data_IF_141771290949
#
_entry.id   IF_141771290949
#
_cell.length_a   1.000
_cell.length_b   1.000
_cell.length_c   1.000
_cell.angle_alpha   90.00
_cell.angle_beta   90.00
_cell.angle_gamma   90.00
#
_symmetry.space_group_name_H-M   'P 1'
#
loop_
_entity.id
_entity.type
_entity.pdbx_description
1 polymer ?
#
# COMPACT_ATOMS: atom_id res chain seq x y z
N UNK A 1 -15.39 3.18 -18.28
CA UNK A 1 -14.41 3.08 -17.57
C UNK A 1 -13.15 3.39 -17.89
N UNK A 2 -12.28 4.24 -17.34
CA UNK A 2 -11.04 4.25 -17.56
C UNK A 2 -9.92 2.87 -17.83
N UNK A 3 -9.02 2.58 -18.94
CA UNK A 3 -8.15 1.63 -18.51
C UNK A 3 -6.93 1.86 -18.16
N UNK A 4 -6.85 0.78 -16.96
CA UNK A 4 -5.68 0.84 -16.33
C UNK A 4 -5.01 -0.31 -16.53
N UNK A 5 -3.28 0.04 -16.10
CA UNK A 5 -2.66 -1.18 -16.57
C UNK A 5 -2.22 -1.77 -15.36
N UNK A 6 -2.54 -3.05 -14.82
CA UNK A 6 -1.54 -3.68 -13.91
C UNK A 6 -1.22 -5.20 -14.38
N UNK A 7 0.11 -5.05 -13.47
CA UNK A 7 1.29 -6.59 -14.36
C UNK A 7 1.16 -6.21 -15.79
N UNK A 8 1.50 -5.00 -16.69
CA UNK A 8 1.16 -5.61 -17.86
C UNK A 8 0.09 -5.77 -18.23
N UNK A 9 -1.25 -6.07 -17.49
CA UNK A 9 -2.40 -5.75 -18.51
C UNK A 9 -3.29 -4.70 -18.37
N UNK A 10 -4.22 -4.60 -19.67
CA UNK A 10 -5.44 -3.83 -19.35
C UNK A 10 -6.49 -4.02 -18.38
N UNK A 11 -6.63 -3.61 -17.79
CA UNK A 11 -7.62 -4.18 -16.37
C UNK A 11 -9.00 -2.55 -16.70
N UNK A 12 -10.25 -3.16 -16.91
CA UNK A 12 -11.35 -2.86 -17.20
C UNK A 12 -12.55 -2.57 -15.54
N UNK A 13 -11.66 -2.83 -15.05
CA UNK A 13 -12.67 -3.09 -13.30
C UNK A 13 -12.39 -2.10 -12.97
N UNK A 14 -13.52 -1.48 -11.78
CA UNK A 14 -13.42 -0.16 -11.32
C UNK A 14 -13.09 -0.67 -9.54
N UNK A 15 -12.11 0.13 -9.43
CA UNK A 15 -11.78 -0.04 -7.72
C UNK A 15 -11.07 1.24 -7.57
N UNK A 16 -12.17 1.90 -6.43
CA UNK A 16 -11.99 3.12 -5.67
C UNK A 16 -12.26 4.09 -4.44
N UNK A 17 -11.95 4.21 -3.66
CA UNK A 17 -12.81 4.51 -2.26
C UNK A 17 -14.16 5.64 -2.67
N UNK A 18 -15.01 5.17 -1.43
CA UNK A 18 -16.06 5.57 -1.83
C UNK A 18 -16.26 6.62 -0.06
N UNK A 19 -16.32 7.98 0.17
CA UNK A 19 -16.45 8.19 1.47
C UNK A 19 -17.80 8.29 1.90
N UNK A 20 -18.25 8.42 2.89
CA UNK A 20 -19.58 8.38 3.70
C UNK A 20 -19.17 9.47 4.56
N UNK A 21 -19.58 10.42 4.29
CA UNK A 21 -20.04 12.49 4.68
C UNK A 21 -20.33 12.42 5.81
N UNK A 22 -21.53 11.89 6.21
CA UNK A 22 -22.47 11.36 7.72
C UNK A 22 -21.00 10.74 9.03
N UNK A 23 -19.75 10.31 8.33
CA UNK A 23 -19.38 9.51 9.18
C UNK A 23 -18.03 10.18 9.18
N UNK A 24 -17.53 11.11 8.19
CA UNK A 24 -16.51 12.16 7.54
C UNK A 24 -16.36 13.51 8.79
N UNK A 25 -15.25 13.26 9.39
CA UNK A 25 -14.69 14.64 10.42
C UNK A 25 -13.58 15.60 9.58
N UNK A 26 -13.22 14.78 8.81
CA UNK A 26 -12.55 16.03 7.29
C UNK A 26 -11.06 16.36 7.95
N UNK A 27 -10.68 14.66 8.68
CA UNK A 27 -9.03 14.80 8.98
C UNK A 27 -8.00 14.69 8.46
N UNK A 28 -8.46 14.43 7.27
CA UNK A 28 -7.26 14.32 6.19
C UNK A 28 -6.34 13.15 6.03
N UNK A 29 -6.31 11.80 7.12
CA UNK A 29 -5.54 11.18 6.63
C UNK A 29 -5.84 10.26 5.55
N UNK A 30 -7.18 9.94 4.34
CA UNK A 30 -7.04 9.54 3.56
C UNK A 30 -6.10 10.37 2.64
N UNK A 31 -5.81 11.39 2.07
CA UNK A 31 -5.13 12.49 1.32
C UNK A 31 -3.82 11.85 2.01
N UNK A 32 -3.43 11.85 3.01
CA UNK A 32 -1.47 11.56 3.66
C UNK A 32 -1.70 10.32 3.34
N UNK A 33 -2.61 9.37 3.67
CA UNK A 33 -2.37 7.59 2.79
C UNK A 33 -1.70 7.41 1.42
N UNK A 34 -2.47 8.29 0.68
CA UNK A 34 -2.96 8.23 -0.62
C UNK A 34 -1.75 8.66 -1.05
N UNK A 35 -0.35 8.09 -2.12
CA UNK A 35 0.62 8.41 -3.01
C UNK A 35 -0.12 8.87 -4.25
N UNK A 36 -1.05 8.90 -4.35
CA UNK A 36 -1.58 8.57 -6.03
C UNK A 36 -2.51 9.51 -5.95
N UNK A 37 -2.80 10.50 -5.54
CA UNK A 37 -3.77 12.01 -5.90
C UNK A 37 -5.09 11.15 -5.97
N UNK A 38 -5.64 10.53 -5.24
CA UNK A 38 -6.64 9.74 -5.67
C UNK A 38 -7.91 10.71 -4.83
N UNK A 39 -7.44 11.40 -3.31
CA UNK A 39 -8.30 12.27 -2.72
C UNK A 39 -8.44 13.92 -3.12
N UNK A 40 -8.53 14.62 -3.04
CA UNK A 40 -8.51 16.39 -3.33
C UNK A 40 -9.10 17.11 -2.37
N UNK A 41 -8.87 18.44 -2.04
CA UNK A 41 -9.28 19.41 -1.01
C UNK A 41 -10.25 20.27 -2.00
N UNK A 42 -11.84 20.03 -1.60
CA UNK A 42 -12.97 20.83 -2.17
C UNK A 42 -13.35 21.84 -1.84
N UNK A 43 -12.42 22.83 -2.17
CA UNK A 43 -12.24 24.70 -1.40
C UNK A 43 -13.91 24.91 -0.79
N UNK A 44 -14.92 24.78 -2.49
CA UNK A 44 -16.48 25.35 -1.75
C UNK A 44 -16.81 24.80 -0.81
N UNK A 45 -16.58 23.20 -0.32
CA UNK A 45 -17.42 22.95 0.40
C UNK A 45 -16.51 22.53 1.56
N UNK A 46 -15.74 22.75 1.88
CA UNK A 46 -14.51 22.34 3.00
C UNK A 46 -14.33 21.26 3.53
N UNK A 47 -14.31 19.74 2.18
CA UNK A 47 -14.13 18.64 2.68
C UNK A 47 -13.24 18.10 1.41
N UNK A 48 -13.05 16.77 2.31
CA UNK A 48 -12.04 15.98 1.03
C UNK A 48 -13.19 14.62 0.02
N UNK A 49 -12.81 15.18 -0.99
CA UNK A 49 -13.50 14.14 -2.18
C UNK A 49 -12.43 13.41 -2.75
N UNK A 50 -13.06 12.27 -3.21
CA UNK A 50 -12.82 11.51 -4.48
C UNK A 50 -12.51 11.91 -5.88
N UNK A 51 -11.34 12.68 -6.05
CA UNK A 51 -11.30 13.62 -7.47
C UNK A 51 -10.38 12.71 -8.25
N UNK A 52 -9.92 11.81 -8.42
CA UNK A 52 -8.91 11.09 -9.52
C UNK A 52 -9.28 9.36 -9.40
N UNK A 53 -10.38 8.95 -9.12
CA UNK A 53 -10.65 7.57 -8.58
C UNK A 53 -10.05 6.71 -9.65
N UNK A 54 -9.33 7.20 -11.11
CA UNK A 54 -8.09 5.82 -11.87
C UNK A 54 -7.15 6.02 -11.10
N UNK A 55 -6.87 7.01 -10.52
CA UNK A 55 -5.78 6.50 -9.81
C UNK A 55 -5.15 5.70 -8.72
N UNK A 56 -6.45 5.40 -8.18
CA UNK A 56 -6.58 3.94 -6.92
C UNK A 56 -5.48 2.81 -7.46
N UNK A 57 -4.77 2.17 -7.22
CA UNK A 57 -4.28 1.21 -7.20
C UNK A 57 -5.63 -0.02 -6.54
N UNK A 58 -5.23 -1.24 -7.82
CA UNK A 58 -6.03 -1.75 -7.58
C UNK A 58 -6.08 -2.92 -6.37
N UNK A 59 -7.13 -3.10 -5.48
CA UNK A 59 -6.99 -3.69 -4.36
C UNK A 59 -6.39 -3.30 -2.84
N UNK A 60 -5.81 -1.85 -3.32
CA UNK A 60 -5.50 -0.84 -2.32
C UNK A 60 -7.12 -0.39 -1.22
N UNK A 61 -6.45 -0.96 0.10
CA UNK A 61 -7.72 -0.35 1.06
C UNK A 61 -6.61 0.57 1.82
N UNK A 62 -5.49 0.86 2.09
CA UNK A 62 -4.76 1.70 2.92
C UNK A 62 -5.68 2.73 3.65
N UNK A 63 -6.24 3.82 2.78
CA UNK A 63 -7.03 5.06 2.98
C UNK A 63 -8.48 4.19 4.32
N UNK A 64 -8.72 3.27 4.00
CA UNK A 64 -9.92 2.98 4.87
C UNK A 64 -9.50 2.31 6.36
N UNK A 65 -7.94 1.91 5.95
CA UNK A 65 -7.50 1.40 7.69
C UNK A 65 -7.01 2.46 8.05
N UNK A 66 -6.68 3.40 7.53
CA UNK A 66 -6.37 4.60 8.18
C UNK A 66 -7.29 5.45 8.23
N UNK A 67 -8.36 5.29 8.51
CA UNK A 67 -9.68 6.36 8.86
C UNK A 67 -9.66 6.07 10.01
N UNK A 68 -10.00 7.13 10.77
CA UNK A 68 -10.40 6.95 12.21
C UNK A 68 -12.01 6.51 12.65
N UNK A 69 -12.81 7.24 11.44
CA UNK A 69 -13.98 7.31 11.68
C UNK A 69 -14.82 5.84 10.79
N UNK A 70 -14.15 5.23 10.18
CA UNK A 70 -14.20 4.30 9.62
C UNK A 70 -15.54 4.47 8.27
N UNK A 71 -15.23 6.08 7.85
CA UNK A 71 -15.85 6.89 6.58
C UNK A 71 -15.51 6.38 4.93
N UNK A 72 -14.75 5.26 5.12
CA UNK A 72 -14.11 5.03 3.49
C UNK A 72 -14.24 3.19 3.53
N UNK A 73 -15.08 3.37 2.36
CA UNK A 73 -15.87 2.25 1.91
C UNK A 73 -15.32 1.50 0.45
N UNK A 74 -14.78 0.14 0.20
CA UNK A 74 -14.67 -0.21 -1.01
C UNK A 74 -15.89 -0.88 -2.02
N UNK A 75 -15.93 -0.72 -3.14
CA UNK A 75 -16.83 -1.77 -3.90
C UNK A 75 -16.96 -2.87 -3.39
N UNK A 76 -15.60 -3.54 -3.12
CA UNK A 76 -16.27 -5.20 -3.15
C UNK A 76 -15.13 -5.40 -1.90
N UNK A 77 -15.01 -6.71 -1.58
CA UNK A 77 -14.09 -7.19 -0.43
C UNK A 77 -12.39 -7.51 -1.44
N UNK A 78 -11.17 -6.68 -1.07
CA UNK A 78 -10.24 -6.38 -1.75
C UNK A 78 -9.44 -7.54 -2.05
N UNK A 79 -9.48 -8.80 -1.84
CA UNK A 79 -9.42 -10.00 -1.66
C UNK A 79 -9.23 -11.03 -3.09
N UNK A 80 -11.20 -10.87 -2.90
CA UNK A 80 -11.95 -11.40 -3.86
C UNK A 80 -12.01 -10.70 -5.28
N UNK A 81 -11.87 -9.35 -5.15
CA UNK A 81 -11.65 -8.12 -6.21
C UNK A 81 -10.38 -8.99 -6.98
N UNK A 82 -9.25 -8.85 -6.26
CA UNK A 82 -7.95 -9.15 -6.89
C UNK A 82 -7.48 -10.59 -7.31
N UNK A 83 -8.10 -11.72 -6.58
CA UNK A 83 -8.42 -13.02 -7.21
C UNK A 83 -8.99 -13.05 -8.79
N UNK A 84 -10.23 -12.35 -8.59
CA UNK A 84 -11.21 -12.23 -9.85
C UNK A 84 -10.27 -11.42 -10.81
N UNK A 85 -9.17 -10.59 -10.56
CA UNK A 85 -8.23 -10.27 -12.09
C UNK A 85 -7.00 -11.13 -11.89
N UNK A 86 -6.80 -11.79 -11.16
CA UNK A 86 -5.31 -11.93 -11.58
C UNK A 86 -5.92 -13.63 -12.35
N UNK A 87 -6.75 -14.02 -12.05
CA UNK A 87 -7.70 -15.57 -12.91
C UNK A 87 -8.30 -14.69 -14.81
N UNK A 88 -9.21 -13.66 -14.60
CA UNK A 88 -9.71 -12.60 -15.59
C UNK A 88 -8.48 -12.61 -16.58
N UNK A 89 -7.24 -11.80 -16.40
CA UNK A 89 -6.43 -11.13 -16.93
C UNK A 89 -5.51 -12.24 -17.38
N UNK A 90 -5.22 -13.65 -17.19
CA UNK A 90 -4.00 -14.48 -17.01
C UNK A 90 -2.76 -13.37 -16.75
N UNK A 91 -2.54 -12.74 -14.92
CA UNK A 91 -1.85 -12.13 -14.85
C UNK A 91 -0.45 -12.85 -14.38
N UNK A 92 -0.37 -14.12 -13.86
CA UNK A 92 1.15 -14.74 -13.61
C UNK A 92 1.98 -14.74 -14.69
N UNK A 93 1.61 -14.86 -15.74
CA UNK A 93 2.62 -15.32 -16.83
C UNK A 93 3.74 -14.00 -17.01
N UNK A 94 2.82 -12.69 -16.92
CA UNK A 94 3.51 -11.33 -16.77
C UNK A 94 4.18 -11.27 -14.95
N UNK A 95 3.68 -11.63 -14.14
CA UNK A 95 4.35 -11.77 -13.18
C UNK A 95 6.05 -11.76 -12.95
N UNK A 96 5.82 -13.06 -13.45
CA UNK A 96 7.31 -13.80 -13.46
C UNK A 96 8.31 -12.83 -14.62
N UNK A 97 7.55 -12.43 -15.79
CA UNK A 97 8.41 -11.89 -16.32
C UNK A 97 8.98 -10.53 -15.87
N UNK A 98 7.76 -9.67 -15.45
CA UNK A 98 8.19 -8.26 -14.12
C UNK A 98 9.30 -8.42 -13.16
N UNK A 99 9.40 -9.47 -12.46
CA UNK A 99 9.85 -10.09 -11.29
C UNK A 99 11.46 -10.29 -11.40
N UNK A 100 11.77 -10.89 -12.82
CA UNK A 100 12.63 -11.10 -14.09
C UNK A 100 13.56 -9.61 -14.19
N UNK A 101 12.90 -8.41 -14.62
CA UNK A 101 13.40 -7.48 -14.88
C UNK A 101 13.55 -6.39 -13.42
N UNK A 102 12.80 -7.04 -12.34
CA UNK A 102 13.11 -6.09 -11.27
C UNK A 102 14.30 -6.77 -10.69
N UNK A 103 14.42 -7.76 -10.71
CA UNK A 103 15.28 -8.73 -9.82
C UNK A 103 16.64 -8.34 -10.62
N UNK A 104 16.85 -7.48 -12.15
CA UNK A 104 17.50 -7.09 -13.09
C UNK A 104 18.09 -6.01 -12.56
N UNK A 105 16.96 -5.18 -12.01
CA UNK A 105 17.07 -3.43 -12.08
C UNK A 105 17.55 -3.45 -10.67
N UNK A 106 17.35 -4.19 -9.64
CA UNK A 106 17.97 -4.55 -8.36
C UNK A 106 18.29 -5.54 -7.70
N UNK A 107 19.66 -5.68 -8.13
CA UNK A 107 20.29 -7.15 -7.43
C UNK A 107 20.27 -7.27 -6.40
N UNK A 108 20.42 -6.61 -5.65
CA UNK A 108 20.37 -6.40 -4.47
C UNK A 108 19.18 -6.71 -3.38
N UNK A 109 18.55 -7.44 -3.99
CA UNK A 109 17.11 -7.90 -4.17
C UNK A 109 16.65 -9.41 -4.44
N UNK A 110 17.68 -9.72 -5.25
CA UNK A 110 18.38 -11.19 -5.40
C UNK A 110 18.99 -11.88 -4.53
N UNK A 111 18.47 -12.78 -3.32
CA UNK A 111 19.29 -12.83 -2.57
C UNK A 111 19.40 -14.53 -2.52
N UNK A 112 19.78 -14.97 -1.83
CA UNK A 112 20.01 -16.26 -0.92
C UNK A 112 19.47 -16.51 0.34
N UNK A 113 18.73 -17.21 0.43
CA UNK A 113 17.97 -17.46 1.62
C UNK A 113 18.60 -18.01 2.85
N UNK A 114 19.80 -19.05 2.67
CA UNK A 114 20.79 -19.06 4.08
C UNK A 114 21.63 -18.29 4.42
N UNK A 115 21.65 -17.20 4.17
CA UNK A 115 22.63 -16.46 4.35
C UNK A 115 21.94 -15.03 4.16
N UNK A 116 20.83 -14.65 3.84
CA UNK A 116 19.77 -13.20 3.90
C UNK A 116 19.51 -12.63 5.61
N UNK A 117 20.17 -11.30 5.51
CA UNK A 117 19.78 -10.29 6.76
C UNK A 117 18.79 -9.50 6.47
N UNK A 118 17.71 -9.14 7.11
CA UNK A 118 17.25 -8.86 7.46
C UNK A 118 17.43 -7.19 7.55
N UNK A 119 17.17 -6.16 6.81
CA UNK A 119 17.87 -4.50 7.47
C UNK A 119 16.66 -3.79 7.92
N UNK A 120 16.31 -3.65 9.29
CA UNK A 120 15.55 -2.84 10.26
C UNK A 120 15.46 -1.06 9.80
N UNK A 121 16.72 -0.47 9.30
CA UNK A 121 16.67 0.54 8.94
C UNK A 121 15.87 0.94 7.58
N UNK A 122 14.96 1.69 8.12
CA UNK A 122 14.29 2.71 6.88
C UNK A 122 14.60 3.57 6.04
N UNK A 123 14.56 3.69 4.92
CA UNK A 123 15.33 4.74 3.87
C UNK A 123 14.80 6.05 4.53
N UNK A 124 15.99 6.47 4.53
CA UNK A 124 15.51 8.29 4.85
C UNK A 124 14.01 8.63 4.91
N UNK A 125 13.68 9.12 3.98
CA UNK A 125 12.65 9.09 2.86
C UNK A 125 11.12 8.54 4.02
N UNK A 126 11.61 7.00 4.42
CA UNK A 126 10.44 6.64 5.40
C UNK A 126 10.46 6.75 6.79
N UNK A 127 11.32 7.04 7.01
CA UNK A 127 11.85 7.02 8.77
C UNK A 127 11.57 7.36 9.39
N UNK A 128 10.31 8.56 9.02
CA UNK A 128 9.08 9.46 9.99
C UNK A 128 7.81 9.09 9.34
N UNK A 129 6.97 9.11 10.55
CA UNK A 129 5.47 8.68 9.96
C UNK A 129 4.60 9.64 11.09
N UNK A 130 3.97 10.79 10.19
CA UNK A 130 3.36 11.58 11.36
C UNK A 130 4.26 12.21 12.37
N UNK A 131 5.10 11.98 12.70
CA UNK A 131 6.27 12.59 13.79
C UNK A 131 6.64 11.18 14.84
N UNK A 132 6.46 10.10 14.31
CA UNK A 132 6.83 8.55 14.58
C UNK A 132 7.54 8.03 14.32
N UNK A 133 8.94 7.61 14.95
CA UNK A 133 10.01 7.01 13.98
C UNK A 133 9.25 5.68 13.72
N UNK A 134 9.96 5.49 12.25
CA UNK A 134 9.17 4.08 11.73
C UNK A 134 9.86 3.04 11.73
N UNK A 135 10.52 3.56 12.76
CA UNK A 135 11.44 1.70 13.23
C UNK A 135 10.22 1.41 14.27
N UNK A 136 9.95 2.36 15.04
CA UNK A 136 9.08 2.10 16.49
C UNK A 136 7.90 1.60 15.63
N UNK A 137 7.42 1.30 15.02
CA UNK A 137 5.97 0.87 14.50
C UNK A 137 6.40 -0.02 13.60
N UNK A 138 5.82 -1.40 14.72
CA UNK A 138 5.68 -2.73 14.37
C UNK A 138 4.67 -2.77 13.13
N UNK A 139 4.67 -2.37 11.59
CA UNK A 139 3.88 -2.47 10.73
C UNK A 139 4.50 -2.95 9.48
N UNK A 140 4.84 -4.31 9.05
CA UNK A 140 5.59 -5.02 8.08
C UNK A 140 4.89 -6.50 7.62
N UNK A 141 4.78 -6.90 6.38
CA UNK A 141 4.38 -7.99 6.39
C UNK A 141 5.46 -9.01 6.74
N UNK A 142 4.72 -10.46 7.27
CA UNK A 142 5.23 -11.67 7.53
C UNK A 142 5.08 -12.40 6.44
N UNK A 143 5.76 -13.31 5.86
CA UNK A 143 5.31 -14.40 5.14
C UNK A 143 5.96 -15.95 6.12
N UNK A 144 5.02 -16.75 5.51
CA UNK A 144 4.55 -18.27 6.12
C UNK A 144 5.76 -19.10 5.00
N UNK A 145 6.32 -19.62 5.38
CA UNK A 145 7.04 -20.37 4.09
C UNK A 145 6.74 -21.24 3.60
N UNK A 146 5.96 -22.21 4.56
CA UNK A 146 5.16 -23.70 4.28
C UNK A 146 4.32 -23.08 3.22
N UNK A 147 3.20 -21.77 3.08
CA UNK A 147 2.45 -21.59 1.98
C UNK A 147 2.71 -20.98 0.96
N UNK A 148 4.34 -20.74 1.19
CA UNK A 148 4.73 -19.57 0.02
C UNK A 148 5.11 -20.45 -1.37
N UNK A 149 4.07 -20.05 -2.53
CA UNK A 149 4.87 -21.30 -3.83
C UNK A 149 5.87 -20.38 -4.78
N UNK A 150 6.18 -19.01 -4.22
CA UNK A 150 7.63 -18.26 -4.87
C UNK A 150 6.46 -17.73 -6.32
N UNK A 151 5.53 -17.62 -6.56
CA UNK A 151 5.14 -16.66 -6.86
C UNK A 151 5.39 -15.84 -7.79
N UNK A 152 6.13 -14.70 -6.70
CA UNK A 152 6.76 -13.64 -6.87
C UNK A 152 5.91 -11.90 -6.92
N UNK A 153 4.89 -12.46 -6.53
CA UNK A 153 3.69 -11.42 -7.43
C UNK A 153 3.61 -10.18 -6.00
N UNK A 154 3.89 -10.78 -4.62
CA UNK A 154 4.26 -9.76 -3.23
C UNK A 154 5.18 -8.98 -4.22
N UNK A 155 6.77 -9.35 -4.37
CA UNK A 155 7.80 -8.62 -4.69
C UNK A 155 7.35 -7.63 -5.93
N UNK A 156 6.89 -8.26 -6.80
CA UNK A 156 6.22 -7.03 -8.13
C UNK A 156 5.12 -5.73 -7.90
N UNK A 157 4.06 -6.79 -6.70
CA UNK A 157 3.21 -5.85 -6.31
C UNK A 157 3.22 -4.94 -5.24
N UNK A 158 4.76 -4.92 -4.44
CA UNK A 158 5.45 -4.21 -3.82
C UNK A 158 6.08 -3.00 -4.77
N UNK A 159 5.86 -1.21 -4.14
CA UNK A 159 6.37 -0.59 -4.84
C UNK A 159 7.32 -0.41 -4.83
N UNK A 160 8.37 -0.05 -6.35
CA UNK A 160 9.62 0.26 -6.18
C UNK A 160 10.67 1.05 -5.55
N UNK A 161 10.16 2.33 -5.25
CA UNK A 161 10.02 3.15 -3.84
C UNK A 161 10.38 2.02 -2.43
N UNK A 162 9.32 1.66 -2.10
CA UNK A 162 9.66 1.10 -1.14
C UNK A 162 10.55 -0.33 -0.92
N UNK A 163 10.22 -1.29 -2.12
CA UNK A 163 11.61 -2.42 -2.16
C UNK A 163 11.41 -3.39 -1.17
N UNK A 164 10.39 -3.65 -0.03
CA UNK A 164 10.36 -4.29 0.80
C UNK A 164 10.74 -5.88 0.91
N UNK A 165 10.54 -6.46 -0.44
CA UNK A 165 10.81 -7.72 -0.62
C UNK A 165 12.21 -8.11 -1.06
N UNK A 166 12.70 -8.93 -0.80
CA UNK A 166 13.72 -10.01 -1.86
C UNK A 166 13.63 -11.44 -2.19
N UNK A 167 14.34 -11.41 -2.91
CA UNK A 167 13.79 -13.14 -3.63
C UNK A 167 14.62 -14.05 -4.18
N UNK A 168 15.02 -15.15 -3.70
CA UNK A 168 15.47 -16.62 -3.87
C UNK A 168 14.81 -16.84 -5.01
N UNK A 169 15.94 -17.07 -6.13
CA UNK A 169 15.41 -17.92 -7.47
C UNK A 169 15.89 -19.31 -7.47
N UNK A 170 16.60 -19.69 -6.42
CA UNK A 170 16.83 -20.91 -6.60
C UNK A 170 15.83 -21.86 -5.30
N UNK A 171 15.49 -21.43 -4.63
CA UNK A 171 14.85 -21.88 -3.72
C UNK A 171 12.86 -21.62 -4.21
N UNK A 172 13.10 -20.28 -4.96
CA UNK A 172 11.70 -19.84 -5.56
C UNK A 172 10.94 -19.59 -4.42
N UNK A 173 11.64 -18.82 -3.68
CA UNK A 173 10.72 -17.65 -2.47
C UNK A 173 11.28 -16.54 -1.80
N UNK A 174 10.12 -15.90 -1.89
CA UNK A 174 10.03 -14.29 -1.52
C UNK A 174 10.46 -14.40 -0.12
N UNK A 175 11.26 -13.12 0.27
CA UNK A 175 11.75 -12.92 1.94
C UNK A 175 11.48 -11.46 1.90
N UNK A 176 11.10 -11.14 3.03
CA UNK A 176 10.87 -9.16 3.73
C UNK A 176 12.14 -9.14 4.16
N UNK A 177 13.23 -8.31 3.17
CA UNK A 177 14.43 -7.63 3.90
C UNK A 177 14.48 -6.22 3.98
N UNK A 178 13.60 -5.55 3.64
CA UNK A 178 13.26 -4.06 4.58
C UNK A 178 11.95 -3.95 4.87
N UNK A 179 11.82 -4.47 6.69
CA UNK A 179 10.61 -4.88 6.95
C UNK A 179 10.19 -2.80 7.28
N UNK A 180 11.07 -2.16 7.62
CA UNK A 180 10.49 -0.56 7.75
C UNK A 180 10.75 0.28 6.46
N UNK A 181 10.60 -0.41 5.20
CA UNK A 181 10.20 0.38 4.33
C UNK A 181 9.01 0.01 3.95
N UNK A 182 8.18 -0.41 4.72
CA UNK A 182 6.65 -0.44 4.24
C UNK A 182 5.84 0.19 4.90
N UNK A 183 5.02 0.84 4.26
CA UNK A 183 4.01 1.60 4.12
C UNK A 183 2.85 1.86 5.33
N UNK A 184 3.12 2.29 6.51
CA UNK A 184 2.08 2.08 7.36
C UNK A 184 0.80 2.16 6.97
N UNK A 185 0.25 0.79 7.63
CA UNK A 185 -1.25 0.76 6.98
C UNK A 185 -1.84 -0.29 5.34
N UNK A 186 -0.29 -0.45 5.05
CA UNK A 186 -0.53 -0.81 3.35
C UNK A 186 -0.78 -3.00 3.75
N UNK A 187 -1.52 -3.56 2.80
CA UNK A 187 -1.45 -4.71 2.97
C UNK A 187 -1.36 -5.31 1.63
N UNK A 188 -0.91 -4.31 0.81
CA UNK A 188 -1.47 -4.89 -1.14
C UNK A 188 -0.70 -6.25 -1.15
N UNK A 189 0.71 -6.43 -0.48
CA UNK A 189 0.83 -7.59 -1.27
C UNK A 189 0.42 -8.92 -0.45
N UNK A 190 -0.07 -9.01 0.95
CA UNK A 190 -1.49 -9.69 0.95
C UNK A 190 -2.63 -10.00 0.54
N UNK A 191 -3.21 -9.13 0.37
CA UNK A 191 -4.08 -8.83 -0.86
C UNK A 191 -4.19 -9.34 -2.19
N UNK A 192 -3.12 -9.49 -2.87
CA UNK A 192 -2.82 -10.02 -3.70
C UNK A 192 -2.26 -11.59 -3.95
N UNK A 193 -1.39 -11.89 -2.25
CA UNK A 193 -1.24 -13.44 -2.14
C UNK A 193 -2.16 -14.38 -2.27
N UNK A 194 -2.08 -14.75 -3.40
CA UNK A 194 -3.69 -16.06 -3.66
C UNK A 194 -3.39 -16.93 -2.58
N UNK A 195 -2.05 -17.22 -2.19
CA UNK A 195 -1.79 -18.93 -1.27
C UNK A 195 -1.92 -18.62 0.60
N UNK A 196 -2.20 -17.15 0.41
CA UNK A 196 -2.29 -16.74 1.93
C UNK A 196 -1.14 -16.93 2.98
N UNK A 197 -0.31 -16.65 2.25
CA UNK A 197 1.46 -16.42 2.72
C UNK A 197 1.87 -15.85 3.53
N UNK A 198 0.79 -14.33 3.25
CA UNK A 198 1.44 -13.08 3.93
C UNK A 198 0.44 -12.83 5.05
N UNK A 199 0.89 -12.67 6.34
CA UNK A 199 0.27 -11.61 7.26
C UNK A 199 0.99 -10.31 7.51
N UNK A 200 -0.02 -9.72 8.49
CA UNK A 200 0.24 -8.21 8.93
C UNK A 200 -0.19 -8.67 10.40
N UNK A 201 0.24 -7.74 11.59
CA UNK A 201 -0.17 -6.97 12.73
C UNK A 201 -1.75 -6.67 12.83
N UNK A 202 -2.37 -6.84 13.20
CA UNK A 202 -3.88 -6.58 13.37
C UNK A 202 -3.94 -4.93 13.02
N UNK A 203 -5.19 -4.77 12.15
CA UNK A 203 -5.10 -2.93 11.62
C UNK A 203 -5.85 -2.35 12.88
N UNK A 204 -6.45 -2.93 13.59
CA UNK A 204 -7.12 -2.05 14.68
C UNK A 204 -5.88 -1.07 15.44
N UNK A 205 -4.65 -1.60 14.86
CA UNK A 205 -3.38 -1.05 15.96
C UNK A 205 -2.93 0.52 15.38
N UNK A 206 -3.00 0.11 13.37
CA UNK A 206 -2.92 1.50 12.69
C UNK A 206 -3.89 2.44 12.76
N UNK A 207 -5.39 2.06 12.65
CA UNK A 207 -6.72 3.16 12.90
C UNK A 207 -6.23 3.56 14.48
N UNK A 208 -5.90 3.21 15.48
CA UNK A 208 -5.67 3.26 17.16
C UNK A 208 -4.78 4.71 16.58
N UNK A 209 -3.11 4.13 15.63
CA UNK A 209 -1.90 5.40 16.00
C UNK A 209 -2.78 6.32 14.90
N UNK A 210 -3.42 6.32 13.71
CA UNK A 210 -4.05 7.14 13.21
C UNK A 210 -5.02 8.33 14.38
N UNK A 211 -5.73 7.66 15.00
CA UNK A 211 -6.32 8.41 16.15
C UNK A 211 -5.60 9.43 16.90
N UNK A 212 -4.67 8.59 17.32
CA UNK A 212 -3.47 8.96 18.16
C UNK A 212 -2.45 10.33 17.99
N UNK A 213 -2.34 10.30 16.45
CA UNK A 213 -1.62 10.98 15.72
C UNK A 213 -2.75 12.64 15.56
N UNK A 214 -3.40 11.73 15.06
CA UNK A 214 -4.41 13.26 14.98
C UNK A 214 -4.71 14.13 16.44
N UNK A 215 -4.71 13.37 17.36
CA UNK A 215 -5.01 13.92 18.65
C UNK A 215 -3.45 15.14 19.21
N UNK A 216 -2.57 13.85 19.42
CA UNK A 216 -1.31 14.89 19.77
C UNK A 216 -0.42 15.46 18.71
N UNK A 217 -0.75 15.12 17.36
CA UNK A 217 0.35 15.89 16.76
C UNK A 217 -0.82 16.35 15.76
N UNK A 218 -1.72 17.23 16.07
CA UNK A 218 -2.61 18.46 15.45
C UNK A 218 -2.27 18.92 14.14
N UNK A 219 -1.53 19.73 14.65
CA UNK A 219 -0.69 21.14 14.18
C UNK A 219 0.18 20.30 13.07
N UNK A 220 1.23 19.31 13.63
CA UNK A 220 1.85 18.76 12.02
C UNK A 220 1.05 18.00 11.17
N UNK A 221 0.04 16.99 11.67
CA UNK A 221 -1.14 17.11 10.76
C UNK A 221 -1.53 17.78 9.24
N UNK A 222 -1.68 18.84 10.38
CA UNK A 222 -2.66 20.13 9.74
C UNK A 222 -1.54 20.49 8.39
N UNK A 223 -0.48 21.05 8.69
CA UNK A 223 1.02 21.19 7.98
C UNK A 223 1.29 19.88 6.73
N UNK A 224 1.29 19.03 7.23
CA UNK A 224 1.27 18.02 6.04
C UNK A 224 0.15 18.15 4.92
N UNK A 225 -0.39 18.16 5.38
CA UNK A 225 -1.92 17.98 4.57
C UNK A 225 -1.82 19.13 3.81
N UNK A 226 -1.23 20.41 3.96
CA UNK A 226 -1.20 22.07 3.45
C UNK A 226 -0.34 21.87 2.65
N UNK A 227 0.93 21.21 2.68
CA UNK A 227 1.84 20.96 1.95
C UNK A 227 1.86 19.91 0.78
N UNK A 228 0.92 18.88 1.43
CA UNK A 228 0.58 18.01 0.33
C UNK A 228 -0.38 18.34 -0.54
N UNK A 229 -1.36 19.24 -0.08
CA UNK A 229 -2.31 19.79 -1.54
C UNK A 229 -1.52 21.06 -1.88
N UNK A 230 -0.41 21.87 -1.52
CA UNK A 230 0.14 23.14 -2.34
C UNK A 230 1.07 21.85 -3.47
N UNK A 231 1.79 21.22 -3.05
CA UNK A 231 3.33 21.00 -3.30
C UNK A 231 2.59 19.69 -4.73
N UNK A 232 1.19 19.10 -4.74
CA UNK A 232 0.78 18.35 -5.54
C UNK A 232 -0.42 18.98 -6.44
N UNK A 233 -1.03 20.10 -5.99
CA UNK A 233 -2.16 20.44 -6.73
C UNK A 233 -3.57 19.77 -6.46
N UNK A 234 -3.64 19.11 -5.15
CA UNK A 234 -5.11 18.59 -4.80
C UNK A 234 -6.17 19.52 -4.03
N UNK A 235 -6.35 20.17 -5.31
CA UNK A 235 -7.09 21.10 -4.74
C UNK A 235 -8.45 21.54 -5.90
N UNK A 236 -9.79 21.79 -5.99
CA UNK A 236 -10.23 22.20 -6.65
C UNK A 236 -11.64 23.26 -6.43
#
# INVERSE_FOLDING_TARGET
>A
MDKRTWHDSEVLEEWFPRINYEKCNNCGMCLLACGNKVFLWYEKEKKFIVGNPSNCVLGCTTCAKLCPEDAISFPDDPKKFITKLLVKYKIYPKVKEELNKRLEKYPEHKVNLENVKKSYEPKKEFSNWHGMERKDILWYPTIDDNKCTGCGLCVVTCSEKRNVFGYDPDKKKAVVLFPNNCMVGCNNCQVACMWNAISFPDFSQVKNMSKDVLKTSNALIKNEINEKIKNQGLFI
#
